data_IF_215625415166
#
_entry.id   IF_215625415166
#
_cell.length_a   1.000
_cell.length_b   1.000
_cell.length_c   1.000
_cell.angle_alpha   90.00
_cell.angle_beta   90.00
_cell.angle_gamma   90.00
#
_symmetry.space_group_name_H-M   'P 1'
#
loop_
_entity.id
_entity.type
_entity.pdbx_description
1 polymer ?
#
# COMPACT_ATOMS: atom_id res chain seq x y z
N UNK A 1 -5.72 -15.53 9.35
CA UNK A 1 -6.13 -14.63 8.34
C UNK A 1 -4.51 -13.58 9.00
N UNK A 2 -3.82 -13.27 8.24
CA UNK A 2 -2.42 -12.60 8.34
C UNK A 2 -2.49 -10.52 8.11
N UNK A 3 -2.28 -9.85 8.65
CA UNK A 3 -1.92 -9.01 7.74
C UNK A 3 -1.24 -8.43 8.23
N UNK A 4 -0.40 -7.31 6.96
CA UNK A 4 0.94 -6.87 7.37
C UNK A 4 0.73 -4.88 7.00
N UNK A 5 1.41 -3.96 7.71
CA UNK A 5 1.55 -3.27 7.88
C UNK A 5 2.74 -2.63 6.96
N UNK A 6 2.46 -2.09 5.70
CA UNK A 6 3.44 -1.12 4.93
C UNK A 6 3.51 0.24 4.92
N UNK A 7 4.93 1.26 5.17
CA UNK A 7 4.73 2.46 5.05
C UNK A 7 4.93 2.60 3.21
N UNK A 8 4.48 3.30 3.06
CA UNK A 8 4.49 3.96 1.27
C UNK A 8 4.70 5.17 1.38
N UNK A 9 6.17 5.47 0.61
CA UNK A 9 6.61 6.94 0.57
C UNK A 9 6.64 6.66 -1.17
N UNK A 10 5.53 6.65 -1.69
CA UNK A 10 5.66 6.78 -3.41
C UNK A 10 4.92 8.31 -3.50
N UNK A 11 6.29 8.85 -3.94
CA UNK A 11 5.53 10.68 -4.51
C UNK A 11 5.05 10.28 -6.49
N UNK A 12 4.58 10.96 -6.40
CA UNK A 12 3.44 11.35 -7.65
C UNK A 12 4.42 10.42 -8.67
N UNK A 13 5.79 10.75 -8.81
CA UNK A 13 6.63 10.63 -9.99
C UNK A 13 6.85 9.58 -9.95
N UNK A 14 7.39 8.89 -9.22
CA UNK A 14 7.42 7.52 -8.57
C UNK A 14 6.55 6.61 -9.52
N UNK A 15 5.23 6.95 -9.18
CA UNK A 15 3.53 6.51 -9.11
C UNK A 15 3.99 6.22 -10.78
N UNK A 16 4.14 7.71 -11.76
CA UNK A 16 4.00 7.69 -12.84
C UNK A 16 5.06 6.77 -13.51
N UNK A 17 6.21 6.00 -13.23
CA UNK A 17 6.67 5.28 -13.99
C UNK A 17 6.72 3.98 -13.79
N UNK A 18 5.88 4.07 -12.29
CA UNK A 18 5.11 2.64 -12.46
C UNK A 18 3.70 2.76 -13.65
N UNK A 19 2.78 3.54 -13.71
CA UNK A 19 1.89 3.80 -14.73
C UNK A 19 2.56 3.74 -15.95
N UNK A 20 3.76 4.36 -16.28
CA UNK A 20 4.19 3.99 -17.71
C UNK A 20 4.84 2.90 -18.14
N UNK A 21 4.42 1.86 -17.80
CA UNK A 21 5.11 0.59 -18.00
C UNK A 21 5.78 -0.52 -17.46
N UNK A 22 6.88 0.30 -16.56
CA UNK A 22 7.92 0.16 -16.17
C UNK A 22 7.81 -1.45 -15.30
N UNK A 23 6.95 -0.88 -14.41
CA UNK A 23 6.87 -1.96 -13.29
C UNK A 23 5.81 -2.79 -13.05
N UNK A 24 5.49 -4.13 -13.88
CA UNK A 24 4.03 -4.68 -13.63
C UNK A 24 3.65 -5.11 -12.21
N UNK A 25 4.75 -4.84 -11.54
CA UNK A 25 4.59 -5.41 -9.54
C UNK A 25 5.23 -4.38 -8.85
N UNK A 26 4.79 -4.37 -8.04
CA UNK A 26 5.17 -3.65 -6.70
C UNK A 26 6.43 -3.88 -5.95
N UNK A 27 6.95 -3.49 -5.38
CA UNK A 27 8.09 -4.01 -3.87
C UNK A 27 7.86 -3.30 -3.03
N UNK A 28 7.29 -3.46 -1.89
CA UNK A 28 7.14 -2.82 -0.71
C UNK A 28 7.94 -3.27 0.56
N UNK A 29 8.35 -2.87 1.35
CA UNK A 29 8.84 -3.46 2.78
C UNK A 29 8.06 -3.20 3.47
N UNK A 30 7.29 -4.50 4.42
CA UNK A 30 6.70 -4.28 5.55
C UNK A 30 7.42 -3.85 6.85
N UNK A 31 6.72 -2.77 7.80
CA UNK A 31 7.08 -2.96 9.05
C UNK A 31 8.30 -3.35 9.84
N UNK A 32 7.97 -4.59 9.50
CA UNK A 32 8.43 -6.20 9.76
C UNK A 32 9.80 -6.46 9.34
N UNK A 33 9.91 -5.87 8.50
CA UNK A 33 10.55 -6.73 6.98
C UNK A 33 10.66 -7.30 6.09
N UNK A 34 9.38 -7.86 6.47
CA UNK A 34 9.17 -8.51 4.73
C UNK A 34 8.67 -8.29 4.03
N UNK A 35 9.38 -8.75 2.99
CA UNK A 35 9.29 -8.10 1.22
C UNK A 35 7.89 -8.41 1.09
N UNK A 36 6.46 -7.90 0.27
CA UNK A 36 5.33 -7.99 0.29
C UNK A 36 6.04 -7.69 -1.81
N UNK A 37 5.47 -8.30 -2.28
CA UNK A 37 5.35 -7.90 -3.99
C UNK A 37 3.75 -8.04 -4.24
N UNK A 38 3.45 -6.97 -4.68
CA UNK A 38 1.80 -6.47 -5.37
C UNK A 38 1.67 -5.85 -6.92
N UNK A 39 0.54 -6.69 -7.49
CA UNK A 39 0.68 -5.92 -8.90
C UNK A 39 -0.04 -4.22 -8.81
N UNK A 40 0.83 -3.59 -9.49
CA UNK A 40 0.59 -2.43 -9.41
C UNK A 40 -0.53 -2.12 -9.94
N UNK A 41 -1.50 -2.35 -10.58
CA UNK A 41 -3.10 -2.24 -10.36
C UNK A 41 -3.73 -2.15 -9.30
N UNK A 42 -3.51 -3.29 -8.63
CA UNK A 42 -4.16 -2.76 -6.98
C UNK A 42 -3.59 -1.58 -6.17
N UNK A 43 -2.82 -0.92 -6.41
CA UNK A 43 -2.91 0.47 -5.88
C UNK A 43 -3.58 1.14 -6.74
N UNK A 44 -3.68 1.34 -8.04
CA UNK A 44 -4.91 1.98 -8.84
C UNK A 44 -6.26 1.91 -8.74
N UNK A 45 -6.82 0.97 -8.42
CA UNK A 45 -7.88 0.64 -7.56
C UNK A 45 -8.42 1.30 -6.10
N UNK A 46 -7.08 1.55 -5.41
CA UNK A 46 -7.76 1.77 -3.76
C UNK A 46 -6.82 3.21 -3.85
N UNK A 47 -5.90 4.06 -4.29
CA UNK A 47 -5.18 4.83 -4.01
C UNK A 47 -5.48 5.82 -4.71
N UNK A 48 -5.70 7.15 -4.04
CA UNK A 48 -5.65 8.47 -4.83
C UNK A 48 -4.39 8.52 -6.20
N UNK A 49 -4.50 9.43 -7.34
CA UNK A 49 -3.32 9.12 -7.89
C UNK A 49 -2.64 10.87 -7.47
N UNK A 50 -2.80 11.26 -6.01
CA UNK A 50 -2.30 12.59 -5.63
C UNK A 50 -1.01 12.32 -4.69
N UNK A 51 -0.30 10.95 -4.26
CA UNK A 51 0.29 10.85 -3.81
C UNK A 51 0.12 9.84 -2.40
N UNK A 52 1.10 8.68 -2.33
CA UNK A 52 1.10 7.56 -1.49
C UNK A 52 1.69 7.81 -0.35
N UNK A 53 1.91 8.88 0.90
CA UNK A 53 2.25 8.76 2.04
C UNK A 53 1.36 8.21 3.27
N UNK A 54 1.74 6.89 3.59
CA UNK A 54 1.53 6.99 5.00
C UNK A 54 1.72 5.29 5.00
N UNK A 55 1.25 4.51 5.84
CA UNK A 55 0.86 3.27 6.10
C UNK A 55 -0.27 2.73 5.39
N UNK A 56 0.20 1.30 4.93
CA UNK A 56 -1.12 0.75 4.49
C UNK A 56 -1.10 -0.63 5.03
N UNK A 57 -2.42 -1.14 4.96
CA UNK A 57 -2.90 -2.26 5.58
C UNK A 57 -3.15 -3.50 4.44
N UNK A 58 -1.81 -4.59 4.50
CA UNK A 58 -2.11 -4.86 3.40
C UNK A 58 -2.85 -6.67 4.06
N UNK A 59 -3.73 -7.29 3.68
CA UNK A 59 -4.42 -8.46 4.39
C UNK A 59 -4.47 -9.52 3.25
N UNK A 60 -3.96 -10.52 3.92
CA UNK A 60 -4.15 -12.28 3.23
C UNK A 60 -4.69 -13.21 4.14
N UNK A 61 -4.87 -13.92 3.21
CA UNK A 61 -5.72 -15.28 3.74
C UNK A 61 -4.03 -16.44 3.94
N UNK A 62 -4.65 -17.20 5.10
CA UNK A 62 -3.95 -18.28 5.69
C UNK A 62 -2.74 -18.68 4.54
N UNK A 63 -3.25 -18.91 3.19
CA UNK A 63 -2.15 -19.54 1.49
C UNK A 63 -1.90 -18.29 1.29
N UNK A 64 -1.59 -17.29 2.09
CA UNK A 64 -0.75 -16.08 1.24
C UNK A 64 -1.26 -15.21 0.09
N UNK A 65 -2.20 -15.65 -0.34
CA UNK A 65 -3.42 -14.96 -1.07
C UNK A 65 -3.39 -13.53 -0.74
N UNK A 66 -3.40 -12.54 -1.03
CA UNK A 66 -3.57 -10.83 -1.43
C UNK A 66 -5.31 -10.82 -1.25
N UNK A 67 -6.17 -10.36 -0.38
CA UNK A 67 -7.53 -9.95 -0.36
C UNK A 67 -7.86 -8.76 -0.07
N UNK A 68 -7.11 -8.41 0.51
CA UNK A 68 -7.61 -6.21 0.66
C UNK A 68 -6.06 -5.44 0.45
N UNK A 69 -6.15 -4.28 0.02
CA UNK A 69 -5.09 -3.46 0.46
C UNK A 69 -6.13 -2.29 1.32
N UNK A 70 -5.80 -1.81 2.40
CA UNK A 70 -6.80 -0.43 3.05
C UNK A 70 -5.64 0.63 3.66
N UNK A 71 -6.00 1.90 2.84
CA UNK A 71 -5.37 2.83 3.79
C UNK A 71 -5.72 3.05 5.06
N UNK A 72 -4.17 3.07 5.96
CA UNK A 72 -4.56 2.94 7.58
C UNK A 72 -4.81 4.59 8.17
N UNK A 73 -6.12 5.02 8.27
CA UNK A 73 -6.09 6.37 8.41
C UNK A 73 -5.23 6.67 9.48
N UNK A 74 -4.66 7.93 9.41
CA UNK A 74 -3.42 8.41 10.41
C UNK A 74 -4.97 8.65 11.17
N UNK A 75 -4.80 8.26 12.77
CA UNK A 75 -5.69 8.40 13.58
C UNK A 75 -6.12 10.06 13.53
N UNK A 76 -7.64 10.14 14.02
CA UNK A 76 -7.88 11.31 13.51
C UNK A 76 -7.27 12.38 14.91
N UNK A 77 -6.55 13.53 14.64
CA UNK A 77 -6.93 14.48 15.95
C UNK A 77 -7.58 14.52 16.79
N UNK A 78 -7.54 13.62 18.36
CA UNK A 78 -8.43 14.09 18.98
C UNK A 78 -9.68 14.64 18.77
N UNK A 79 -10.78 14.52 18.73
CA UNK A 79 -11.78 14.91 19.70
C UNK A 79 -11.90 15.42 20.94
N UNK A 80 -10.98 16.62 20.94
CA UNK A 80 -11.82 17.70 21.79
C UNK A 80 -12.60 18.37 21.73
N UNK A 81 -14.23 18.09 22.46
CA UNK A 81 -15.49 18.59 22.91
C UNK A 81 -15.59 17.96 23.82
#
# INVERSE_FOLDING_TARGET
MAHLDIPLDLSCEQCLAYYRGSARQVHARSLTGQRVVFPASALSRNMALTGVHGVYRLTFDDDGRFLSLAWQCPLPPGHSG
#
